data_IF_543844933315
#
_entry.id   IF_543844933315
#
_cell.length_a   1.000
_cell.length_b   1.000
_cell.length_c   1.000
_cell.angle_alpha   90.00
_cell.angle_beta   90.00
_cell.angle_gamma   90.00
#
_symmetry.space_group_name_H-M   'P 1'
#
loop_
_entity.id
_entity.type
_entity.pdbx_description
1 polymer ?
#
# COMPACT_ATOMS: atom_id res chain seq x y z
N UNK A 1 14.22 -1.15 2.46
CA UNK A 1 15.72 -1.01 2.10
C UNK A 1 16.74 -2.57 2.16
N UNK A 2 15.79 -3.44 2.34
CA UNK A 2 16.35 -4.67 2.16
C UNK A 2 16.19 -5.44 1.14
N UNK A 3 14.88 -4.86 0.29
CA UNK A 3 14.77 -5.44 -0.54
C UNK A 3 15.95 -5.01 -1.76
N UNK A 4 16.35 -4.05 -1.42
CA UNK A 4 17.01 -3.03 -2.64
C UNK A 4 18.77 -3.96 -2.44
N UNK A 5 18.87 -4.73 -1.27
CA UNK A 5 20.02 -5.59 -1.88
C UNK A 5 19.89 -6.78 -3.23
N UNK A 6 19.06 -6.76 -3.26
CA UNK A 6 19.00 -7.71 -4.04
C UNK A 6 18.59 -7.40 -5.94
N UNK A 7 18.26 -6.16 -5.82
CA UNK A 7 18.38 -5.18 -7.14
C UNK A 7 19.85 -4.53 -7.12
N UNK A 8 20.71 -4.90 -6.58
CA UNK A 8 22.11 -3.57 -6.93
C UNK A 8 22.41 -3.84 -7.90
N UNK A 9 22.24 -4.69 -8.82
CA UNK A 9 22.81 -4.53 -10.09
C UNK A 9 21.47 -4.16 -11.52
N UNK A 10 20.51 -3.89 -10.66
CA UNK A 10 19.62 -3.04 -11.69
C UNK A 10 19.84 -1.39 -12.08
N UNK A 11 20.22 -1.87 -13.35
CA UNK A 11 20.40 -0.29 -13.87
C UNK A 11 19.29 0.42 -13.95
N UNK A 12 18.01 0.09 -13.64
CA UNK A 12 16.94 0.82 -13.83
C UNK A 12 16.63 1.49 -12.62
N UNK A 13 15.82 3.01 -12.91
CA UNK A 13 15.30 3.58 -11.66
C UNK A 13 13.87 2.63 -11.03
N UNK A 14 13.34 3.26 -9.72
CA UNK A 14 12.75 2.60 -9.28
C UNK A 14 11.21 3.30 -9.78
N UNK A 15 10.99 4.15 -10.53
CA UNK A 15 10.05 4.67 -11.23
C UNK A 15 9.67 3.63 -12.53
N UNK A 16 10.80 3.19 -13.12
CA UNK A 16 10.93 2.28 -14.34
C UNK A 16 10.33 0.99 -14.00
N UNK A 17 10.70 0.43 -13.11
CA UNK A 17 10.14 -1.01 -12.16
C UNK A 17 9.29 -1.08 -11.83
N UNK A 18 8.67 0.05 -11.25
CA UNK A 18 7.35 0.17 -10.88
C UNK A 18 6.34 -0.05 -12.15
N UNK A 19 6.92 0.79 -13.61
CA UNK A 19 5.80 0.83 -14.57
C UNK A 19 6.28 -0.48 -15.17
N UNK A 20 7.13 -1.29 -15.14
CA UNK A 20 7.24 -2.26 -15.66
C UNK A 20 6.34 -3.43 -15.23
N UNK A 21 6.10 -3.40 -13.76
CA UNK A 21 5.62 -4.40 -12.62
C UNK A 21 4.09 -3.98 -12.88
N UNK A 22 3.49 -3.24 -13.31
CA UNK A 22 2.07 -2.44 -13.87
C UNK A 22 1.64 -3.22 -15.26
N UNK A 23 2.56 -3.19 -15.85
CA UNK A 23 2.54 -3.75 -17.36
C UNK A 23 2.16 -5.79 -16.83
N UNK A 24 2.79 -5.77 -15.86
CA UNK A 24 2.44 -7.39 -16.09
C UNK A 24 1.06 -7.90 -16.08
N UNK A 25 0.83 -9.57 -15.96
CA UNK A 25 -0.72 -9.38 -15.63
C UNK A 25 -0.71 -9.67 -14.00
N UNK A 26 -1.93 -8.92 -13.80
CA UNK A 26 -2.30 -8.80 -12.13
C UNK A 26 -2.70 -10.32 -11.55
N UNK A 27 -2.41 -10.15 -10.32
CA UNK A 27 -2.68 -11.36 -9.43
C UNK A 27 -2.43 -12.99 -10.11
N UNK A 28 -1.48 -13.17 -10.79
CA UNK A 28 -1.17 -14.26 -11.02
C UNK A 28 -0.06 -15.02 -9.69
N UNK A 29 0.55 -14.52 -8.87
CA UNK A 29 0.91 -14.94 -7.65
C UNK A 29 0.44 -13.77 -6.21
N UNK A 30 0.12 -14.60 -5.22
CA UNK A 30 0.04 -13.62 -4.38
C UNK A 30 0.85 -14.34 -3.16
N UNK A 31 1.39 -13.39 -2.24
CA UNK A 31 1.70 -13.66 -0.62
C UNK A 31 0.90 -13.17 0.42
N UNK A 32 1.17 -13.63 1.44
CA UNK A 32 1.26 -13.20 2.97
C UNK A 32 2.00 -12.01 3.27
N UNK A 33 2.15 -11.04 3.37
CA UNK A 33 2.89 -10.03 3.84
C UNK A 33 3.63 -9.92 5.04
N UNK A 34 2.96 -10.68 6.02
CA UNK A 34 2.59 -10.58 7.29
C UNK A 34 3.46 -11.88 7.67
N UNK A 35 3.97 -13.23 6.87
CA UNK A 35 3.97 -14.33 6.90
C UNK A 35 5.64 -14.41 7.48
N UNK A 36 6.57 -15.02 8.60
CA UNK A 36 7.49 -14.91 9.19
C UNK A 36 8.22 -15.15 7.91
N UNK A 37 8.50 -15.50 7.19
CA UNK A 37 9.54 -16.34 6.24
C UNK A 37 10.24 -14.72 5.66
N UNK A 38 8.94 -13.63 5.70
CA UNK A 38 9.43 -12.44 5.22
C UNK A 38 10.33 -11.30 5.80
N UNK A 39 10.00 -11.68 7.23
CA UNK A 39 10.70 -11.18 8.40
C UNK A 39 12.40 -10.45 8.18
N UNK A 40 13.11 -11.68 7.43
CA UNK A 40 14.75 -10.97 7.75
C UNK A 40 14.80 -12.27 6.68
N UNK A 41 14.91 -12.56 5.53
CA UNK A 41 15.33 -13.73 4.59
C UNK A 41 16.86 -12.93 4.36
N UNK A 42 17.05 -14.04 3.99
CA UNK A 42 18.58 -13.64 3.02
C UNK A 42 18.73 -13.17 1.80
N UNK A 43 17.24 -13.23 0.91
CA UNK A 43 16.97 -12.76 -0.34
C UNK A 43 15.86 -12.66 -0.21
N UNK A 44 14.91 -11.64 -0.55
CA UNK A 44 13.41 -11.52 -0.81
C UNK A 44 12.90 -11.86 -1.90
N UNK A 45 13.36 -12.02 -2.97
CA UNK A 45 13.18 -12.36 -4.11
C UNK A 45 13.03 -14.30 -3.76
N UNK A 46 14.38 -14.86 -3.47
CA UNK A 46 13.98 -16.20 -3.07
C UNK A 46 12.94 -16.61 -2.38
N UNK A 47 12.15 -15.90 -1.33
CA UNK A 47 11.52 -15.85 -0.16
C UNK A 47 10.10 -15.91 -0.76
N UNK A 48 10.18 -15.22 -1.65
CA UNK A 48 8.91 -14.73 -2.33
C UNK A 48 8.61 -15.90 -3.66
N UNK A 49 9.46 -16.32 -4.12
CA UNK A 49 9.45 -17.21 -4.80
C UNK A 49 9.34 -18.95 -4.14
N UNK A 50 9.91 -18.90 -3.03
CA UNK A 50 9.76 -20.20 -2.34
C UNK A 50 8.24 -20.30 -1.88
N UNK A 51 7.51 -19.17 -1.27
CA UNK A 51 6.51 -19.12 -0.90
C UNK A 51 5.29 -19.17 -1.62
N UNK A 52 5.29 -19.12 -3.39
CA UNK A 52 4.26 -19.79 -4.24
C UNK A 52 4.80 -20.88 -4.61
N UNK A 53 5.72 -21.44 -4.87
CA UNK A 53 5.62 -23.17 -4.60
C UNK A 53 5.63 -23.87 -3.63
N UNK A 54 5.59 -23.70 -2.62
CA UNK A 54 4.88 -23.99 -1.65
C UNK A 54 3.22 -23.94 -1.12
N UNK A 55 2.54 -22.76 -2.33
CA UNK A 55 1.54 -22.64 -2.12
C UNK A 55 0.80 -23.14 -3.14
N UNK A 56 1.25 -23.84 -4.30
CA UNK A 56 1.23 -23.96 -5.30
C UNK A 56 0.88 -22.75 -7.00
N UNK A 57 1.57 -22.00 -6.53
CA UNK A 57 1.33 -20.74 -7.22
C UNK A 57 1.75 -20.59 -8.57
N UNK A 58 1.76 -19.96 -9.32
CA UNK A 58 2.76 -19.49 -10.32
C UNK A 58 4.11 -18.55 -9.72
N UNK A 59 5.26 -19.43 -9.75
CA UNK A 59 6.32 -18.65 -9.39
C UNK A 59 7.10 -17.28 -10.97
N UNK A 60 7.28 -16.19 -10.14
CA UNK A 60 7.75 -14.92 -10.56
C UNK A 60 9.08 -14.78 -10.70
N UNK A 61 9.23 -15.09 -12.40
CA UNK A 61 11.08 -15.05 -12.41
C UNK A 61 11.61 -13.70 -12.76
N UNK A 62 10.97 -12.78 -13.06
CA UNK A 62 11.67 -11.62 -13.23
C UNK A 62 11.39 -10.44 -12.20
N UNK A 63 12.22 -9.17 -12.25
CA UNK A 63 11.95 -7.78 -11.22
C UNK A 63 10.49 -7.94 -11.09
N UNK A 64 10.32 -7.41 -12.37
CA UNK A 64 8.83 -6.69 -12.79
C UNK A 64 7.81 -7.60 -11.72
N UNK A 65 7.56 -8.88 -12.37
CA UNK A 65 6.60 -10.21 -11.87
C UNK A 65 6.69 -10.13 -10.21
N UNK A 66 7.90 -10.25 -9.34
CA UNK A 66 8.14 -10.08 -7.98
C UNK A 66 7.64 -8.52 -7.44
N UNK A 67 7.82 -7.67 -8.22
CA UNK A 67 7.35 -6.19 -7.44
C UNK A 67 6.01 -5.89 -7.83
N UNK A 68 4.80 -6.83 -9.29
CA UNK A 68 3.48 -6.96 -9.07
C UNK A 68 2.87 -7.66 -8.05
N UNK A 69 3.58 -9.34 -7.58
CA UNK A 69 3.00 -9.95 -6.85
C UNK A 69 3.22 -9.17 -5.28
N UNK A 70 4.22 -8.69 -4.59
CA UNK A 70 4.39 -8.21 -3.61
C UNK A 70 2.92 -6.47 -4.11
N UNK A 71 2.91 -5.71 -4.94
CA UNK A 71 1.92 -4.59 -4.46
C UNK A 71 0.40 -5.05 -4.89
N UNK A 72 0.28 -6.55 -5.42
CA UNK A 72 -0.92 -6.98 -5.58
C UNK A 72 -1.18 -7.48 -4.15
N UNK A 73 -0.37 -8.17 -3.63
CA UNK A 73 -0.42 -8.60 -2.24
C UNK A 73 -0.38 -7.38 -1.48
N UNK A 74 0.23 -6.56 -1.09
CA UNK A 74 -0.82 -5.41 0.27
C UNK A 74 -1.89 -4.91 -0.36
N UNK A 75 -1.80 -4.51 -1.25
CA UNK A 75 -2.86 -3.89 -1.45
C UNK A 75 -4.19 -4.76 -1.14
N UNK A 76 -4.30 -6.07 -1.11
CA UNK A 76 -5.35 -7.42 -0.56
C UNK A 76 -4.84 -7.47 0.56
N UNK A 77 -3.81 -6.94 1.04
CA UNK A 77 -3.98 -6.92 3.10
C UNK A 77 -4.27 -6.02 3.33
N UNK A 78 -3.93 -5.34 2.74
CA UNK A 78 -4.66 -3.62 3.37
C UNK A 78 -6.36 -3.50 3.25
N UNK A 79 -6.92 -4.05 2.32
CA UNK A 79 -8.32 -4.85 2.22
C UNK A 79 -9.09 -5.42 3.27
N UNK A 80 -7.80 -6.63 3.65
CA UNK A 80 -8.10 -7.52 4.87
C UNK A 80 -8.14 -6.60 6.39
N UNK A 81 -7.29 -5.91 6.82
CA UNK A 81 -7.10 -4.89 7.32
C UNK A 81 -8.21 -4.01 8.07
N UNK A 82 -8.83 -3.49 6.55
CA UNK A 82 -10.29 -2.36 6.30
C UNK A 82 -10.99 -2.79 6.42
N UNK A 83 -10.80 -4.07 5.94
CA UNK A 83 -12.37 -4.87 6.48
C UNK A 83 -12.88 -5.20 8.13
N UNK A 84 -11.79 -5.50 8.44
CA UNK A 84 -11.17 -5.75 10.75
C UNK A 84 -12.14 -4.40 11.15
N UNK A 85 -11.46 -3.30 10.51
CA UNK A 85 -11.93 -2.56 11.22
C UNK A 85 -13.38 -1.51 10.64
N UNK A 86 -13.72 -2.12 9.92
CA UNK A 86 -15.24 -2.05 9.59
C UNK A 86 -15.93 -2.37 10.70
N UNK A 87 -15.39 -3.97 10.62
CA UNK A 87 -16.54 -4.51 11.85
C UNK A 87 -16.22 -4.03 13.39
N UNK A 88 -15.22 -3.11 13.45
CA UNK A 88 -14.98 -2.88 15.04
C UNK A 88 -15.77 -1.00 15.01
N UNK A 89 -15.78 -0.39 13.83
CA UNK A 89 -16.66 0.84 13.82
C UNK A 89 -17.79 0.58 13.64
N UNK A 90 -18.14 1.92 14.66
CA UNK A 90 -20.14 2.22 14.61
C UNK A 90 -20.29 3.59 13.96
N UNK A 91 -19.28 3.58 12.58
CA UNK A 91 -19.82 4.43 11.51
C UNK A 91 -19.35 3.78 10.13
N UNK A 92 -19.51 4.70 9.24
CA UNK A 92 -19.00 3.90 7.91
C UNK A 92 -17.81 4.52 8.05
N UNK A 93 -16.81 4.06 7.02
CA UNK A 93 -15.57 4.62 6.63
C UNK A 93 -15.65 4.56 5.27
N UNK A 94 -15.68 5.75 4.67
CA UNK A 94 -15.47 5.81 2.88
C UNK A 94 -14.24 6.56 2.47
N UNK A 95 -13.53 6.76 3.23
CA UNK A 95 -12.19 7.38 2.84
C UNK A 95 -11.05 6.96 3.55
N UNK A 96 -10.02 6.48 2.92
CA UNK A 96 -8.86 5.85 3.33
C UNK A 96 -8.00 7.28 3.44
N UNK A 97 -7.14 7.47 4.50
CA UNK A 97 -5.91 8.21 4.38
C UNK A 97 -4.49 7.79 4.09
N UNK A 98 -3.66 7.95 3.14
CA UNK A 98 -2.20 7.42 3.14
C UNK A 98 -1.52 8.82 3.28
N UNK A 99 -0.68 8.85 4.20
CA UNK A 99 0.59 9.94 4.65
C UNK A 99 1.96 8.91 5.17
N UNK A 100 2.57 10.43 5.10
CA UNK A 100 4.19 9.92 5.14
C UNK A 100 4.45 9.52 3.92
N UNK A 101 6.06 8.67 3.13
CA UNK A 101 6.35 8.41 2.37
C UNK A 101 5.65 7.54 1.80
N UNK A 102 4.66 6.53 2.17
CA UNK A 102 3.56 5.68 0.98
C UNK A 102 2.88 6.59 0.53
N UNK A 103 2.38 7.49 0.87
CA UNK A 103 1.69 8.81 -0.08
C UNK A 103 2.45 9.10 -1.51
N UNK A 104 3.87 8.73 -1.56
CA UNK A 104 4.44 9.31 -2.91
C UNK A 104 4.10 7.94 -3.99
N UNK A 105 3.75 6.82 -3.48
CA UNK A 105 3.35 5.75 -4.68
C UNK A 105 2.24 5.65 -4.87
N UNK A 106 2.02 6.41 -6.52
CA UNK A 106 0.74 6.42 -6.68
C UNK A 106 0.23 5.31 -7.07
N UNK A 107 0.83 4.21 -7.87
CA UNK A 107 0.51 2.98 -8.14
C UNK A 107 -0.08 1.76 -7.05
N UNK A 108 0.62 2.05 -5.82
CA UNK A 108 -0.18 1.43 -4.25
C UNK A 108 -1.35 1.95 -4.27
N UNK A 109 -1.42 3.29 -4.10
CA UNK A 109 -2.38 4.31 -3.62
C UNK A 109 -3.62 3.88 -4.71
N UNK A 110 -3.46 4.38 -5.73
CA UNK A 110 -4.52 3.49 -6.64
C UNK A 110 -5.10 2.20 -6.52
N UNK A 111 -3.84 0.83 -6.48
CA UNK A 111 -4.81 -0.32 -6.54
C UNK A 111 -4.84 -0.24 -4.56
N UNK A 112 -4.50 0.51 -3.75
CA UNK A 112 -5.63 0.49 -2.40
C UNK A 112 -6.70 0.74 -2.53
N UNK A 113 -7.25 1.83 -2.92
CA UNK A 113 -8.49 2.47 -3.42
C UNK A 113 -9.71 1.19 -3.98
N UNK A 114 -8.75 0.79 -5.07
CA UNK A 114 -9.63 -0.52 -5.87
C UNK A 114 -9.97 -1.68 -5.15
N UNK A 115 -8.81 -1.98 -4.45
CA UNK A 115 -9.06 -3.50 -3.29
C UNK A 115 -10.10 -3.36 -2.35
N UNK A 116 -9.65 -2.03 -1.82
CA UNK A 116 -10.55 -1.19 -0.42
C UNK A 116 -11.99 -1.11 -0.99
N UNK A 117 -12.34 -0.66 -2.09
CA UNK A 117 -13.70 -0.09 -2.67
C UNK A 117 -13.94 1.45 -2.25
N UNK A 118 -12.94 2.14 -1.67
CA UNK A 118 -12.83 3.65 -1.10
C UNK A 118 -11.85 5.01 -1.64
N UNK A 119 -12.64 5.92 -1.52
CA UNK A 119 -11.55 6.52 -1.81
C UNK A 119 -10.23 6.83 -1.00
N UNK A 120 -9.29 6.82 -1.89
CA UNK A 120 -7.75 7.09 -1.19
C UNK A 120 -7.20 8.69 -1.20
N UNK A 121 -6.88 9.01 -0.32
CA UNK A 121 -6.60 10.31 -0.19
C UNK A 121 -4.95 10.32 0.24
N UNK A 122 -3.73 10.50 -0.72
CA UNK A 122 -2.58 10.54 -0.37
C UNK A 122 -1.43 11.90 -0.31
N UNK A 123 -1.52 12.09 0.60
CA UNK A 123 -0.39 13.09 1.11
C UNK A 123 -1.11 13.61 2.67
N UNK A 124 -0.14 14.26 3.15
CA UNK A 124 0.95 15.21 3.32
C UNK A 124 2.19 13.89 3.26
N UNK A 125 3.81 14.26 2.34
CA UNK A 125 4.52 13.31 2.84
C UNK A 125 4.61 13.42 4.56
N UNK A 126 5.30 14.77 4.58
CA UNK A 126 5.93 15.06 5.71
C UNK A 126 4.71 15.45 6.88
N UNK A 127 3.89 14.35 7.34
CA UNK A 127 2.53 14.40 8.34
C UNK A 127 3.17 15.23 9.17
N UNK A 128 4.34 14.33 9.75
CA UNK A 128 4.56 14.47 11.18
C UNK A 128 5.08 15.79 11.54
N UNK A 129 6.41 16.50 10.58
CA UNK A 129 6.36 17.81 10.81
C UNK A 129 5.53 18.83 10.70
N UNK A 130 4.46 18.64 9.67
CA UNK A 130 3.41 19.40 9.61
C UNK A 130 2.91 19.66 10.72
N UNK A 131 2.24 18.55 11.39
CA UNK A 131 1.43 17.83 12.81
C UNK A 131 2.23 18.73 13.69
N UNK A 132 3.83 18.76 14.20
CA UNK A 132 4.61 19.38 14.93
C UNK A 132 4.24 21.00 15.08
N UNK A 133 4.47 21.17 13.64
CA UNK A 133 4.34 22.81 13.71
C UNK A 133 2.87 23.43 13.67
N UNK A 134 1.95 22.95 13.51
CA UNK A 134 0.83 23.25 13.70
C UNK A 134 0.30 22.92 15.60
N UNK A 135 0.92 21.79 15.87
CA UNK A 135 0.60 21.89 17.58
C UNK A 135 1.33 23.16 18.26
N UNK A 136 2.54 23.91 17.39
CA UNK A 136 3.15 24.63 17.85
C UNK A 136 2.54 25.84 17.35
N UNK A 137 2.07 26.48 16.65
CA UNK A 137 0.95 27.59 16.24
C UNK A 137 -0.03 27.75 17.34
N UNK A 138 -0.95 26.57 17.41
CA UNK A 138 -1.89 26.05 18.53
C UNK A 138 -1.41 26.72 20.01
N UNK A 139 0.09 26.52 20.26
CA UNK A 139 0.34 26.66 21.70
C UNK A 139 0.59 28.15 21.85
N UNK A 140 1.16 29.14 20.55
CA UNK A 140 1.74 30.23 20.84
C UNK A 140 -0.01 30.97 20.54
N UNK A 141 -1.15 30.51 20.17
CA UNK A 141 -2.49 31.24 20.29
C UNK A 141 -2.73 31.39 18.80
N UNK A 142 -1.99 31.20 17.65
CA UNK A 142 -2.70 31.69 16.21
C UNK A 142 -3.08 30.32 15.20
N UNK A 143 -3.25 29.39 16.10
CA UNK A 143 -4.33 28.15 15.68
C UNK A 143 -5.40 27.93 16.75
N UNK A 144 -6.90 28.24 16.96
CA UNK A 144 -7.74 27.54 17.56
C UNK A 144 -7.53 26.44 17.99
N UNK A 145 -7.99 25.29 17.42
CA UNK A 145 -8.42 24.25 17.32
C UNK A 145 -8.02 23.09 16.14
N UNK A 146 -8.40 21.65 16.65
CA UNK A 146 -7.79 20.48 15.44
C UNK A 146 -8.52 20.93 14.30
N UNK A 147 -9.64 21.56 14.85
CA UNK A 147 -10.03 21.23 12.69
C UNK A 147 -9.80 22.58 12.13
N UNK A 148 -9.72 23.81 12.76
CA UNK A 148 -8.84 24.50 12.39
C UNK A 148 -7.31 24.22 11.59
N UNK A 149 -6.74 23.34 12.59
CA UNK A 149 -5.19 22.97 12.21
C UNK A 149 -5.23 22.39 10.46
N UNK A 150 -6.52 21.60 10.69
CA UNK A 150 -6.82 20.30 9.81
C UNK A 150 -7.59 21.18 8.56
N UNK A 151 -7.81 22.25 8.25
CA UNK A 151 -8.89 23.15 7.40
C UNK A 151 -7.28 23.80 6.97
N UNK A 152 -6.64 24.68 7.52
CA UNK A 152 -5.24 25.14 7.26
C UNK A 152 -4.72 24.29 6.61
N UNK A 153 -4.23 22.81 6.76
CA UNK A 153 -3.06 21.77 5.83
C UNK A 153 -3.77 21.59 4.89
N UNK A 154 -5.28 21.20 4.84
CA UNK A 154 -6.14 20.68 3.52
C UNK A 154 -6.15 22.13 2.82
N UNK A 155 -5.80 23.16 2.84
CA UNK A 155 -5.60 24.55 2.02
C UNK A 155 -4.45 24.65 1.60
N UNK A 156 -3.02 23.83 2.65
CA UNK A 156 -1.73 24.51 2.31
C UNK A 156 -1.42 23.36 1.20
N UNK A 157 -1.83 21.89 1.18
CA UNK A 157 -1.24 21.38 0.82
C UNK A 157 -2.19 20.17 -0.27
N UNK A 158 -1.29 20.28 -1.31
CA UNK A 158 -2.38 19.10 -2.13
C UNK A 158 -1.91 17.87 -1.96
N UNK A 159 -3.74 17.13 -1.86
CA UNK A 159 -3.45 15.65 -1.78
C UNK A 159 -4.34 14.82 -3.40
N UNK A 160 -3.26 14.08 -3.49
CA UNK A 160 -3.69 13.58 -4.81
C UNK A 160 -5.20 12.45 -4.11
N UNK A 161 -6.14 12.43 -4.87
CA UNK A 161 -7.35 11.22 -4.24
C UNK A 161 -7.38 10.63 -5.53
N UNK A 162 -7.68 9.10 -5.30
CA UNK A 162 -7.57 7.83 -6.03
C UNK A 162 -8.87 7.33 -5.81
N UNK A 163 -10.01 6.96 -6.73
CA UNK A 163 -11.05 6.37 -6.88
C UNK A 163 -11.17 4.82 -6.64
N UNK A 164 -12.09 4.19 -6.31
CA UNK A 164 -11.99 2.83 -6.69
C UNK A 164 -11.92 2.00 -8.31
N UNK A 165 -12.11 1.92 -8.66
CA UNK A 165 -12.12 0.95 -9.86
C UNK A 165 -11.61 -0.84 -10.34
N UNK A 166 -12.57 -1.27 -10.87
CA UNK A 166 -12.66 -2.92 -11.47
C UNK A 166 -12.79 -3.77 -10.28
N UNK A 167 -13.80 -3.14 -9.45
CA UNK A 167 -14.37 -3.74 -8.48
C UNK A 167 -14.32 -5.05 -8.10
N UNK A 168 -15.05 -5.90 -9.62
CA UNK A 168 -15.66 -7.29 -9.67
C UNK A 168 -13.77 -7.79 -9.68
N UNK A 169 -13.02 -7.51 -10.53
CA UNK A 169 -11.56 -8.40 -10.44
C UNK A 169 -10.84 -8.29 -8.95
N UNK A 170 -10.97 -6.90 -8.43
CA UNK A 170 -10.81 -7.19 -7.08
C UNK A 170 -11.42 -7.96 -6.03
N UNK A 171 -12.50 -8.21 -5.64
CA UNK A 171 -13.53 -8.68 -5.11
C UNK A 171 -12.68 -10.46 -5.37
N UNK A 172 -12.64 -10.97 -6.84
CA UNK A 172 -12.34 -12.27 -7.24
C UNK A 172 -10.74 -12.20 -6.40
N UNK A 173 -10.06 -11.38 -6.76
CA UNK A 173 -8.28 -11.82 -6.61
C UNK A 173 -8.80 -11.95 -4.76
N UNK A 174 -9.62 -11.03 -4.15
CA UNK A 174 -9.48 -11.40 -2.47
C UNK A 174 -9.81 -11.96 -1.94
N UNK A 175 -10.72 -13.14 -2.58
CA UNK A 175 -11.24 -14.61 -2.33
C UNK A 175 -10.03 -15.39 -3.04
N UNK A 176 -9.08 -15.50 -3.84
CA UNK A 176 -8.13 -16.01 -3.93
C UNK A 176 -6.97 -15.79 -2.90
N UNK A 177 -6.84 -14.39 -2.53
CA UNK A 177 -5.67 -14.09 -1.31
C UNK A 177 -6.01 -14.88 0.12
N UNK A 178 -7.28 -14.77 0.21
CA UNK A 178 -8.03 -15.44 1.63
C UNK A 178 -7.28 -16.82 1.06
N UNK A 179 -7.74 -17.76 0.35
CA UNK A 179 -7.19 -18.98 0.49
C UNK A 179 -5.47 -19.30 0.68
N UNK A 180 -5.02 -18.50 0.30
CA UNK A 180 -3.76 -18.27 0.03
C UNK A 180 -2.78 -18.44 1.34
N UNK A 181 -3.73 -17.24 1.70
CA UNK A 181 -3.14 -17.04 3.10
C UNK A 181 -3.89 -17.44 4.57
N UNK A 182 -4.69 -18.40 4.70
CA UNK A 182 -4.87 -19.30 5.22
C UNK A 182 -4.05 -20.37 5.62
N UNK A 183 -3.39 -19.85 7.04
CA UNK A 183 -2.64 -20.89 7.69
C UNK A 183 -3.68 -21.86 8.71
#
# INVERSE_FOLDING_TARGET
DRGRKDFTDATQSDAELQREAMEQPPFRCLVNPDDPAFANPSSMITAIQDYCRATGQYVPEGYAEIIRCVFDSLALRYRQVFTWLKEFADFSIDTLYIIGGGSLNSYLNQMTANSCGVNVKAGPQEATAIGNIMLQAKAAGEVSDIWDMRNIITKSIEQLTFEPQDKAMWDEAYEKFLKVTKK
#
